data_IF_292909837417
#
_entry.id   IF_292909837417
#
_cell.length_a   1.000
_cell.length_b   1.000
_cell.length_c   1.000
_cell.angle_alpha   90.00
_cell.angle_beta   90.00
_cell.angle_gamma   90.00
#
_symmetry.space_group_name_H-M   'P 1'
#
loop_
_entity.id
_entity.type
_entity.pdbx_description
1 polymer ?
#
# COMPACT_ATOMS: atom_id res chain seq x y z
N UNK A 1 19.79 -6.74 -33.22
CA UNK A 1 20.33 -6.75 -32.00
C UNK A 1 19.70 -6.96 -30.69
N UNK A 2 18.92 -7.66 -30.74
CA UNK A 2 17.65 -8.01 -29.52
C UNK A 2 18.39 -9.15 -28.54
N UNK A 3 19.66 -9.28 -27.59
CA UNK A 3 19.59 -9.95 -26.80
C UNK A 3 20.15 -8.86 -25.69
N UNK A 4 20.00 -8.74 -24.51
CA UNK A 4 20.28 -8.55 -23.18
C UNK A 4 19.14 -8.87 -22.23
N UNK A 5 18.44 -8.32 -22.38
CA UNK A 5 17.47 -8.29 -20.79
C UNK A 5 16.89 -9.80 -20.10
N UNK A 6 16.31 -10.24 -21.39
CA UNK A 6 15.40 -11.58 -21.12
C UNK A 6 17.34 -12.74 -20.87
N UNK A 7 17.95 -12.75 -21.51
CA UNK A 7 19.26 -13.50 -20.80
C UNK A 7 20.19 -13.31 -19.48
N UNK A 8 19.98 -11.73 -19.24
CA UNK A 8 19.84 -11.31 -17.61
C UNK A 8 19.13 -11.81 -16.62
N UNK A 9 18.44 -11.61 -16.87
CA UNK A 9 16.86 -12.21 -15.85
C UNK A 9 17.13 -13.83 -15.86
N UNK A 10 17.28 -14.76 -17.01
CA UNK A 10 17.68 -15.92 -16.56
C UNK A 10 18.94 -16.60 -15.97
N UNK A 11 20.01 -15.33 -16.05
CA UNK A 11 21.34 -15.66 -15.29
C UNK A 11 21.40 -15.25 -13.78
N UNK A 12 20.05 -14.72 -13.78
CA UNK A 12 20.00 -14.53 -11.69
C UNK A 12 19.26 -15.63 -11.20
N UNK A 13 18.58 -16.69 -11.87
CA UNK A 13 17.66 -17.56 -11.52
C UNK A 13 18.37 -19.06 -10.84
N UNK A 14 18.60 -18.37 -9.45
CA UNK A 14 19.71 -20.00 -8.87
C UNK A 14 18.90 -19.34 -7.23
N UNK A 15 17.64 -19.45 -6.80
CA UNK A 15 17.34 -19.33 -5.70
C UNK A 15 15.49 -20.20 -5.49
N UNK A 16 16.00 -20.62 -4.40
CA UNK A 16 14.49 -21.70 -4.37
C UNK A 16 13.29 -20.86 -4.00
N UNK A 17 13.09 -19.52 -4.38
CA UNK A 17 11.96 -18.35 -4.33
C UNK A 17 11.19 -19.01 -5.51
N UNK A 18 12.23 -19.22 -7.07
CA UNK A 18 11.90 -19.15 -8.30
C UNK A 18 10.68 -20.29 -8.38
N UNK A 19 11.38 -21.75 -8.10
CA UNK A 19 10.36 -22.93 -8.26
C UNK A 19 9.38 -22.34 -7.23
N UNK A 20 9.09 -21.69 -6.19
CA UNK A 20 8.23 -22.04 -5.37
C UNK A 20 6.96 -21.11 -6.25
N UNK A 21 7.61 -19.42 -6.40
CA UNK A 21 6.54 -18.55 -7.54
C UNK A 21 6.03 -19.58 -8.62
N UNK A 22 6.90 -20.34 -9.09
CA UNK A 22 5.94 -21.19 -10.91
C UNK A 22 4.95 -22.24 -9.68
N UNK A 23 4.80 -22.44 -8.34
CA UNK A 23 3.87 -23.92 -8.31
C UNK A 23 3.02 -22.50 -7.36
N UNK A 24 2.75 -20.79 -7.51
CA UNK A 24 1.52 -20.56 -7.40
C UNK A 24 1.01 -20.21 -8.78
N UNK A 25 1.56 -20.09 -9.95
CA UNK A 25 0.96 -20.05 -10.96
C UNK A 25 -0.41 -20.76 -11.54
N UNK A 26 0.51 -21.91 -11.02
CA UNK A 26 -0.42 -23.37 -10.69
C UNK A 26 -1.90 -23.22 -9.77
N UNK A 27 -1.69 -22.03 -8.76
CA UNK A 27 -2.32 -21.91 -7.84
C UNK A 27 -4.33 -20.84 -8.66
N UNK A 28 -3.19 -20.12 -9.89
CA UNK A 28 -4.22 -18.71 -10.55
C UNK A 28 -5.04 -19.87 -11.53
N UNK A 29 -5.54 -20.53 -11.75
CA UNK A 29 -6.63 -20.95 -12.98
C UNK A 29 -8.14 -19.98 -12.71
N UNK A 30 -8.00 -19.49 -12.47
CA UNK A 30 -8.89 -18.67 -12.33
C UNK A 30 -9.22 -17.13 -13.45
N UNK A 31 -9.95 -17.42 -14.42
CA UNK A 31 -10.15 -16.15 -15.32
C UNK A 31 -9.89 -15.12 -14.98
N UNK A 32 -8.94 -14.40 -16.15
CA UNK A 32 -8.24 -13.44 -16.32
C UNK A 32 -8.37 -12.29 -15.45
N UNK A 33 -7.60 -12.74 -14.04
CA UNK A 33 -7.24 -11.60 -12.78
C UNK A 33 -6.11 -11.27 -13.26
N UNK A 34 -5.77 -9.59 -13.14
CA UNK A 34 -4.50 -9.37 -12.79
C UNK A 34 -3.61 -10.03 -12.57
N UNK A 35 -3.11 -11.29 -12.27
CA UNK A 35 -2.49 -12.23 -12.05
C UNK A 35 -0.86 -11.99 -12.35
N UNK A 36 -0.65 -11.54 -13.58
CA UNK A 36 0.45 -11.39 -13.90
C UNK A 36 1.31 -10.62 -13.19
N UNK A 37 0.79 -8.96 -13.47
CA UNK A 37 1.65 -7.96 -12.50
C UNK A 37 1.69 -8.23 -10.52
N UNK A 38 0.97 -8.82 -10.53
CA UNK A 38 0.82 -9.06 -8.73
C UNK A 38 1.62 -10.18 -8.39
N UNK A 39 2.13 -11.10 -9.46
CA UNK A 39 3.11 -11.69 -9.35
C UNK A 39 4.15 -11.28 -9.72
N UNK A 40 4.61 -10.48 -10.39
CA UNK A 40 5.79 -9.01 -10.20
C UNK A 40 5.85 -8.76 -9.57
N UNK A 41 5.08 -7.77 -8.66
CA UNK A 41 5.26 -7.43 -7.55
C UNK A 41 5.87 -8.22 -6.22
N UNK A 42 5.21 -9.64 -6.40
CA UNK A 42 5.63 -9.97 -5.35
C UNK A 42 7.04 -10.84 -5.90
N UNK A 43 7.34 -11.31 -7.30
CA UNK A 43 8.58 -11.14 -7.27
C UNK A 43 9.77 -9.88 -7.16
N UNK A 44 9.20 -9.19 -7.43
CA UNK A 44 9.78 -7.87 -7.08
C UNK A 44 10.30 -7.78 -5.46
N UNK A 45 8.98 -7.93 -4.84
CA UNK A 45 9.53 -7.95 -3.42
C UNK A 45 10.48 -9.21 -2.73
N UNK A 46 10.36 -10.38 -2.94
CA UNK A 46 11.70 -11.06 -2.85
C UNK A 46 12.56 -11.15 -3.50
N UNK A 47 13.00 -10.04 -4.21
CA UNK A 47 14.41 -10.36 -5.42
C UNK A 47 15.00 -8.75 -4.18
N UNK A 48 14.08 -8.02 -3.75
CA UNK A 48 14.67 -6.85 -3.03
C UNK A 48 15.11 -7.55 -1.48
N UNK A 49 14.39 -7.97 -1.16
CA UNK A 49 14.79 -8.73 0.10
C UNK A 49 16.48 -9.69 0.03
N UNK A 50 16.59 -10.29 -1.36
CA UNK A 50 17.20 -11.36 -1.78
C UNK A 50 18.81 -10.40 -2.01
N UNK A 51 18.53 -9.51 -2.98
CA UNK A 51 19.24 -8.73 -3.30
C UNK A 51 20.41 -7.65 -2.70
N UNK A 52 18.74 -6.71 -2.36
CA UNK A 52 19.60 -5.24 -1.90
C UNK A 52 19.74 -5.49 0.15
N UNK A 53 18.64 -6.32 0.49
CA UNK A 53 18.21 -6.20 1.61
C UNK A 53 19.56 -7.41 2.39
N UNK A 54 19.85 -8.14 1.36
CA UNK A 54 20.94 -9.76 1.65
C UNK A 54 20.58 -10.38 2.31
N UNK A 55 18.76 -11.02 2.30
CA UNK A 55 18.40 -12.02 2.81
C UNK A 55 17.69 -13.05 2.71
N UNK A 56 18.55 -14.32 2.85
CA UNK A 56 17.64 -15.65 2.71
C UNK A 56 16.19 -15.66 3.15
N UNK A 57 15.37 -16.74 2.35
CA UNK A 57 14.18 -16.68 3.15
C UNK A 57 14.00 -16.99 4.43
N UNK A 58 14.80 -17.56 5.18
CA UNK A 58 15.19 -18.23 6.68
C UNK A 58 15.46 -16.62 7.57
N UNK A 59 16.27 -15.99 7.14
CA UNK A 59 16.51 -14.77 7.71
C UNK A 59 15.40 -13.11 7.35
N UNK A 60 14.70 -13.34 6.40
CA UNK A 60 13.39 -12.69 6.77
C UNK A 60 12.94 -11.77 7.96
N UNK A 61 13.05 -10.46 8.08
CA UNK A 61 13.00 -10.50 9.75
C UNK A 61 11.89 -8.84 8.98
N UNK A 62 10.83 -8.40 10.19
CA UNK A 62 10.09 -7.16 10.46
C UNK A 62 10.45 -6.23 9.88
N UNK A 63 11.70 -5.77 10.15
CA UNK A 63 12.47 -4.44 9.90
C UNK A 63 12.92 -4.61 8.05
N UNK A 64 13.32 -5.55 7.50
CA UNK A 64 13.40 -5.65 6.18
C UNK A 64 12.17 -5.58 5.22
N UNK A 65 11.28 -6.26 5.92
CA UNK A 65 9.76 -6.32 5.44
C UNK A 65 9.04 -5.22 5.34
N UNK A 66 9.26 -4.54 6.73
CA UNK A 66 8.46 -3.13 6.79
C UNK A 66 9.52 -2.28 5.50
N UNK A 67 10.41 -1.94 5.76
CA UNK A 67 11.26 -1.24 4.75
C UNK A 67 10.97 -1.31 3.48
N UNK A 68 11.52 -2.60 2.93
CA UNK A 68 10.68 -2.86 1.24
C UNK A 68 9.05 -2.49 1.18
N UNK A 69 8.37 -2.90 1.66
CA UNK A 69 6.56 -2.58 1.75
C UNK A 69 6.52 -0.91 1.35
N UNK A 70 7.41 0.13 2.68
CA UNK A 70 6.97 1.12 2.73
C UNK A 70 7.55 2.05 1.86
N UNK A 71 9.33 1.50 1.90
CA UNK A 71 10.16 2.37 1.01
C UNK A 71 10.33 2.48 0.03
N UNK A 72 10.68 0.96 -0.65
CA UNK A 72 11.48 0.73 -1.78
C UNK A 72 10.44 0.13 -2.93
N UNK A 73 9.20 -0.84 -2.43
CA UNK A 73 7.87 -0.80 -3.44
C UNK A 73 7.59 0.44 -3.74
N UNK A 74 6.84 1.61 -2.78
CA UNK A 74 6.00 2.59 -3.18
C UNK A 74 6.80 3.51 -4.77
N UNK A 75 8.00 3.75 -4.06
CA UNK A 75 9.23 4.23 -5.42
C UNK A 75 9.73 3.34 -6.45
N UNK A 76 9.85 2.60 -6.46
CA UNK A 76 10.43 1.47 -7.80
C UNK A 76 9.28 0.66 -8.13
N UNK A 77 8.27 0.25 -7.78
CA UNK A 77 7.79 -0.59 -8.54
C UNK A 77 6.34 0.50 -8.80
N UNK A 78 5.91 0.53 -10.23
CA UNK A 78 4.69 0.99 -10.63
C UNK A 78 3.30 0.61 -10.47
N UNK A 79 3.23 0.24 -9.18
CA UNK A 79 1.96 -0.54 -8.41
C UNK A 79 0.87 0.34 -8.35
N UNK A 80 -0.06 0.64 -9.35
CA UNK A 80 -1.56 1.52 -9.10
C UNK A 80 -1.61 0.75 -7.70
N UNK A 81 -2.18 2.32 -6.97
CA UNK A 81 -2.95 2.13 -5.56
C UNK A 81 -4.03 1.42 -5.46
N UNK A 82 -4.66 0.93 -6.38
CA UNK A 82 -6.00 0.58 -6.22
C UNK A 82 -5.76 -1.22 -6.12
N UNK A 83 -4.32 -1.54 -6.82
CA UNK A 83 -3.95 -2.88 -6.83
C UNK A 83 -3.17 -3.32 -5.23
N UNK A 84 -2.55 -2.25 -4.38
CA UNK A 84 -2.00 -2.21 -2.82
C UNK A 84 -2.96 -3.06 -2.11
N UNK A 85 -4.39 -3.22 -2.22
CA UNK A 85 -4.89 -4.15 -1.61
C UNK A 85 -5.11 -5.43 -2.02
N UNK A 86 -5.05 -5.85 -3.36
CA UNK A 86 -5.29 -7.15 -3.77
C UNK A 86 -3.49 -7.91 -3.66
N UNK A 87 -2.34 -6.89 -4.07
CA UNK A 87 -0.91 -7.29 -3.71
C UNK A 87 -0.94 -7.57 -2.35
N UNK A 88 -1.30 -7.08 -0.88
CA UNK A 88 -0.76 -7.33 0.20
C UNK A 88 -1.68 -8.16 0.13
N UNK A 89 -3.03 -9.20 0.08
CA UNK A 89 -3.74 -10.10 0.34
C UNK A 89 -2.84 -11.28 -0.30
N UNK A 90 -2.20 -10.97 -1.63
CA UNK A 90 -1.22 -12.36 -1.90
C UNK A 90 -0.18 -12.69 -1.09
N UNK A 91 0.48 -11.75 -0.63
CA UNK A 91 1.98 -11.70 0.04
C UNK A 91 1.31 -12.43 1.01
N UNK A 92 0.40 -12.06 1.91
CA UNK A 92 0.27 -12.90 2.93
C UNK A 92 0.03 -14.48 2.76
N UNK A 93 -0.96 -14.58 1.42
CA UNK A 93 -1.33 -15.90 1.31
C UNK A 93 0.21 -16.43 1.08
N UNK A 94 1.59 -16.21 0.42
CA UNK A 94 2.61 -16.42 -0.19
C UNK A 94 3.38 -16.56 1.40
N UNK A 95 3.30 -15.83 2.51
CA UNK A 95 3.76 -16.22 3.52
C UNK A 95 3.27 -17.64 4.19
N UNK A 96 2.21 -17.48 4.48
CA UNK A 96 1.58 -18.43 5.05
C UNK A 96 2.07 -19.79 4.27
N UNK A 97 1.95 -19.77 2.74
CA UNK A 97 2.62 -20.90 1.82
C UNK A 97 4.13 -21.31 2.41
N UNK A 98 4.82 -20.21 2.55
CA UNK A 98 6.36 -20.41 2.86
C UNK A 98 6.07 -20.93 4.43
N UNK A 99 5.30 -20.82 5.24
CA UNK A 99 5.25 -21.64 6.79
C UNK A 99 5.05 -22.97 6.12
N UNK A 100 3.96 -23.65 5.50
CA UNK A 100 3.49 -24.74 5.37
C UNK A 100 4.53 -25.40 4.80
N UNK A 101 5.74 -24.88 3.67
CA UNK A 101 6.45 -25.47 3.20
C UNK A 101 7.92 -25.22 4.09
N UNK A 102 7.57 -24.90 5.74
CA UNK A 102 9.06 -24.77 6.38
C UNK A 102 10.29 -24.08 5.96
N UNK A 103 9.90 -23.22 4.90
CA UNK A 103 10.67 -22.58 4.47
C UNK A 103 11.25 -20.85 5.01
N UNK A 104 10.44 -20.30 5.76
CA UNK A 104 10.49 -19.63 6.81
C UNK A 104 9.87 -20.25 8.42
N UNK A 105 10.74 -19.40 9.54
CA UNK A 105 10.30 -19.84 10.61
C UNK A 105 9.84 -18.54 11.53
N UNK A 106 9.37 -18.04 11.06
CA UNK A 106 8.54 -16.53 11.31
C UNK A 106 7.70 -16.05 10.81
N UNK A 107 6.52 -16.90 10.13
CA UNK A 107 5.78 -16.49 9.50
C UNK A 107 4.83 -15.91 10.23
N UNK A 108 4.48 -15.88 11.18
CA UNK A 108 3.42 -15.09 12.45
C UNK A 108 3.79 -14.08 12.51
N UNK A 109 4.99 -13.47 12.49
CA UNK A 109 5.67 -12.02 13.08
C UNK A 109 5.81 -11.35 11.78
N UNK A 110 6.03 -12.69 10.58
CA UNK A 110 5.68 -11.23 9.20
C UNK A 110 4.69 -10.86 8.85
N UNK A 111 3.10 -11.49 8.95
CA UNK A 111 2.04 -11.53 8.84
C UNK A 111 1.63 -10.34 9.77
N UNK A 112 1.86 -10.01 10.94
CA UNK A 112 1.80 -8.95 11.67
C UNK A 112 2.67 -7.96 11.11
N UNK A 113 4.01 -7.93 10.40
CA UNK A 113 4.51 -7.02 10.11
C UNK A 113 3.88 -6.47 8.70
N UNK A 114 3.30 -7.29 7.97
CA UNK A 114 2.42 -6.95 6.71
C UNK A 114 1.64 -5.86 7.07
N UNK A 115 0.53 -6.30 7.90
CA UNK A 115 -0.90 -5.98 8.34
C UNK A 115 -0.68 -4.43 8.74
N UNK A 116 0.75 -4.20 10.03
CA UNK A 116 1.33 -2.95 10.38
C UNK A 116 1.19 -2.51 9.23
N UNK A 117 2.70 -2.18 8.27
CA UNK A 117 2.80 -2.13 7.09
C UNK A 117 1.75 -1.92 6.05
N UNK A 118 0.52 -2.31 5.78
CA UNK A 118 -0.19 -2.23 4.96
C UNK A 118 -1.14 -0.80 5.00
N UNK A 119 -1.38 0.19 5.99
CA UNK A 119 -1.88 1.46 5.82
C UNK A 119 -0.48 2.54 5.62
N UNK A 120 0.48 2.41 6.19
CA UNK A 120 1.61 3.33 5.67
C UNK A 120 1.97 3.10 4.16
N UNK A 121 1.83 1.93 3.61
CA UNK A 121 2.56 1.03 2.32
C UNK A 121 1.01 2.31 1.36
N UNK A 122 -0.06 1.79 1.82
CA UNK A 122 -0.90 2.52 1.00
C UNK A 122 -0.85 3.80 0.74
N UNK A 123 -1.04 5.01 1.77
CA UNK A 123 -0.36 5.98 2.02
C UNK A 123 0.42 6.60 1.10
N UNK A 124 1.44 5.79 1.43
CA UNK A 124 2.57 6.44 0.04
C UNK A 124 2.46 5.63 -0.99
N UNK A 125 1.44 4.75 -1.12
CA UNK A 125 1.31 4.49 -3.02
C UNK A 125 0.36 6.17 -3.45
N UNK A 126 -0.24 6.31 -2.68
CA UNK A 126 -0.58 7.74 -2.79
C UNK A 126 0.18 9.34 -2.62
N UNK A 127 1.20 9.06 -2.29
CA UNK A 127 2.06 10.71 -2.11
C UNK A 127 3.04 10.32 -3.05
N UNK A 128 2.68 11.09 -3.97
CA UNK A 128 3.47 11.44 -5.18
C UNK A 128 5.49 11.43 -4.76
N UNK A 129 5.88 12.22 -3.56
CA UNK A 129 6.82 12.25 -3.43
C UNK A 129 7.91 10.60 -3.29
N UNK A 130 6.84 9.56 -3.10
CA UNK A 130 7.42 8.15 -3.39
C UNK A 130 6.68 7.56 -4.64
N UNK A 131 6.21 8.17 -5.32
CA UNK A 131 6.35 7.34 -7.06
C UNK A 131 7.50 7.77 -7.52
N UNK A 132 7.74 6.63 -8.41
CA UNK A 132 8.82 5.79 -9.39
C UNK A 132 8.54 7.74 -10.51
N UNK A 133 9.84 7.94 -10.95
CA UNK A 133 9.53 8.63 -12.42
C UNK A 133 8.43 8.58 -13.10
N UNK A 134 8.54 6.98 -13.82
CA UNK A 134 7.96 6.52 -14.80
C UNK A 134 6.27 7.01 -14.41
N UNK A 135 6.04 6.05 -13.31
CA UNK A 135 4.84 6.16 -12.55
C UNK A 135 3.99 8.00 -12.67
N UNK A 136 4.91 9.04 -11.92
CA UNK A 136 4.28 10.27 -12.12
C UNK A 136 4.17 10.43 -13.95
N UNK A 137 5.43 10.07 -14.65
CA UNK A 137 4.69 10.59 -15.82
C UNK A 137 3.41 9.84 -16.41
N UNK A 138 3.29 8.59 -16.26
CA UNK A 138 2.11 8.08 -16.62
C UNK A 138 0.49 8.47 -16.42
N UNK A 139 0.67 8.99 -14.78
CA UNK A 139 -0.25 9.98 -14.40
C UNK A 139 -0.49 10.99 -14.89
N UNK A 140 0.52 11.90 -15.24
CA UNK A 140 0.36 13.07 -15.93
C UNK A 140 0.13 12.83 -17.52
N UNK A 141 0.64 12.03 -17.98
CA UNK A 141 0.04 11.78 -19.44
C UNK A 141 -1.71 11.72 -19.27
N UNK A 142 -2.17 10.98 -18.30
CA UNK A 142 -3.29 10.73 -17.84
C UNK A 142 -4.36 12.13 -17.22
N UNK A 143 -3.61 13.04 -16.43
CA UNK A 143 -4.39 14.24 -16.48
C UNK A 143 -4.29 14.67 -17.76
N UNK A 144 -3.59 15.31 -18.21
CA UNK A 144 -3.35 16.00 -19.91
C UNK A 144 -4.33 15.40 -20.68
N UNK A 145 -4.36 14.21 -20.75
CA UNK A 145 -5.05 13.45 -21.65
C UNK A 145 -6.43 13.72 -21.51
N UNK A 146 -6.91 13.68 -20.07
CA UNK A 146 -8.20 14.17 -19.41
C UNK A 146 -8.55 15.67 -19.41
N UNK A 147 -7.53 16.23 -19.18
CA UNK A 147 -7.93 17.90 -19.66
C UNK A 147 -7.87 18.26 -21.26
N UNK A 148 -7.40 17.86 -21.95
CA UNK A 148 -7.80 17.62 -23.47
C UNK A 148 -9.16 16.90 -23.97
N UNK A 149 -9.33 16.08 -23.41
CA UNK A 149 -10.98 15.28 -23.43
C UNK A 149 -11.96 16.20 -22.76
N UNK A 150 -11.88 17.09 -21.93
CA UNK A 150 -12.75 17.46 -21.39
C UNK A 150 -13.02 18.85 -22.02
N UNK A 151 -11.99 19.68 -22.64
CA UNK A 151 -11.89 20.83 -23.38
C UNK A 151 -12.32 20.46 -24.58
N UNK A 152 -12.30 19.39 -25.23
CA UNK A 152 -13.03 18.86 -26.15
C UNK A 152 -14.77 18.67 -25.91
N UNK A 153 -14.86 18.32 -25.08
CA UNK A 153 -16.64 17.85 -24.44
C UNK A 153 -17.40 19.04 -24.01
N UNK A 154 -16.66 19.82 -23.43
CA UNK A 154 -17.02 21.08 -22.64
C UNK A 154 -16.66 22.60 -23.77
N UNK A 155 -16.41 22.63 -24.39
CA UNK A 155 -15.72 23.36 -25.70
C UNK A 155 -14.91 24.81 -25.28
N UNK A 156 -13.86 24.32 -24.02
CA UNK A 156 -13.34 25.33 -23.49
C UNK A 156 -14.30 26.41 -22.53
N UNK A 157 -15.53 26.35 -22.04
CA UNK A 157 -16.68 27.11 -21.97
C UNK A 157 -16.73 26.47 -20.47
N UNK A 158 -15.86 26.60 -19.34
CA UNK A 158 -16.55 25.77 -17.77
C UNK A 158 -15.57 26.96 -17.25
N UNK A 159 -16.18 28.28 -17.61
CA UNK A 159 -16.30 29.75 -16.26
C UNK A 159 -17.15 29.51 -15.37
N UNK A 160 -17.97 28.53 -15.45
CA UNK A 160 -18.93 28.55 -14.69
C UNK A 160 -18.60 28.39 -12.93
N UNK A 161 -17.71 28.17 -12.57
CA UNK A 161 -17.01 28.32 -11.07
C UNK A 161 -16.58 29.32 -10.38
N UNK A 162 -16.15 29.97 -11.85
CA UNK A 162 -15.80 31.38 -10.71
C UNK A 162 -17.35 32.43 -10.29
N UNK A 163 -18.38 32.27 -10.45
CA UNK A 163 -19.15 32.96 -10.28
C UNK A 163 -20.12 32.43 -8.82
N UNK A 164 -20.12 30.88 -8.79
CA UNK A 164 -20.79 30.42 -7.98
C UNK A 164 -20.47 30.14 -6.33
N UNK A 165 -19.10 30.86 -6.12
CA UNK A 165 -18.71 31.08 -4.70
C UNK A 165 -18.62 32.33 -4.21
N UNK A 166 -19.75 32.81 -4.17
CA UNK A 166 -20.21 33.66 -3.14
C UNK A 166 -19.40 33.60 -2.09
N UNK A 167 -18.12 34.88 -1.80
CA UNK A 167 -17.66 34.57 -0.63
C UNK A 167 -18.04 34.59 0.64
N UNK A 168 -19.54 34.49 1.05
CA UNK A 168 -20.37 34.28 2.16
C UNK A 168 -21.00 32.57 2.26
N UNK A 169 -20.68 32.00 1.63
CA UNK A 169 -20.80 30.39 1.53
C UNK A 169 -19.87 29.17 2.03
N UNK A 170 -19.01 29.67 2.35
CA UNK A 170 -17.88 28.92 2.92
C UNK A 170 -18.07 28.69 4.38
N UNK A 171 -18.17 27.75 5.26
CA UNK A 171 -17.96 28.17 6.32
C UNK A 171 -16.67 29.18 6.97
N UNK A 172 -16.14 30.00 7.33
CA UNK A 172 -15.33 30.79 7.67
C UNK A 172 -14.72 29.85 9.06
N UNK A 173 -13.61 28.61 8.89
CA UNK A 173 -13.00 28.28 9.42
C UNK A 173 -11.88 28.74 9.63
N UNK A 174 -11.67 29.59 10.39
CA UNK A 174 -10.45 30.26 11.07
C UNK A 174 -9.04 29.43 11.02
N UNK A 175 -8.53 29.07 9.64
CA UNK A 175 -7.12 28.62 10.44
C UNK A 175 -6.05 29.25 11.36
N UNK A 176 -6.12 28.99 12.52
CA UNK A 176 -5.44 29.09 13.28
C UNK A 176 -4.65 28.32 13.55
N UNK A 177 -3.38 28.81 12.68
CA UNK A 177 -2.05 27.96 12.94
C UNK A 177 -1.81 28.47 14.80
N UNK A 178 -0.84 26.97 15.16
CA UNK A 178 -0.79 26.48 16.67
C UNK A 178 -1.66 26.39 17.86
N UNK A 179 -2.29 25.34 17.94
CA UNK A 179 -2.78 25.46 19.74
C UNK A 179 -2.20 23.66 20.12
N UNK A 180 -0.79 23.46 20.55
CA UNK A 180 -0.93 22.67 21.46
C UNK A 180 -2.03 21.98 21.64
N UNK A 181 -2.90 20.87 22.15
CA UNK A 181 -3.93 20.43 22.85
C UNK A 181 -3.62 20.44 24.43
N UNK A 182 -4.03 21.35 25.10
CA UNK A 182 -3.67 20.82 26.30
C UNK A 182 -4.70 20.24 26.92
N UNK A 183 -4.35 19.34 27.53
CA UNK A 183 -5.48 17.72 28.47
C UNK A 183 -5.85 18.66 29.42
N UNK A 184 -6.60 19.45 29.07
CA UNK A 184 -7.80 19.58 30.39
C UNK A 184 -8.70 18.50 30.35
N UNK A 185 -8.72 17.87 31.51
CA UNK A 185 -9.68 17.36 32.05
C UNK A 185 -10.90 17.84 32.78
N UNK A 186 -12.00 16.93 32.69
CA UNK A 186 -13.56 17.74 32.38
C UNK A 186 -14.00 17.71 31.30
N UNK A 187 -14.25 16.30 30.53
CA UNK A 187 -15.71 16.51 30.06
C UNK A 187 -16.40 15.07 30.10
N UNK A 188 -16.74 14.55 31.07
CA UNK A 188 -17.97 12.97 31.39
C UNK A 188 -19.02 12.82 30.03
N UNK A 189 -18.02 12.75 28.74
CA UNK A 189 -18.45 12.55 27.40
C UNK A 189 -18.73 11.03 27.63
N UNK A 190 -20.15 10.45 27.60
CA UNK A 190 -20.25 9.12 27.50
C UNK A 190 -19.81 8.39 26.47
N UNK A 191 -18.26 7.93 26.35
CA UNK A 191 -17.85 7.61 25.18
C UNK A 191 -18.02 6.11 24.57
N UNK A 192 -18.79 5.83 23.92
CA UNK A 192 -19.08 4.25 23.14
C UNK A 192 -17.54 3.78 22.98
N UNK A 193 -17.29 2.68 23.30
CA UNK A 193 -16.39 1.71 23.16
C UNK A 193 -15.80 2.00 21.17
N UNK A 194 -14.62 2.14 21.41
CA UNK A 194 -14.12 1.93 20.19
C UNK A 194 -14.32 0.96 19.17
N UNK A 195 -14.47 -0.41 19.95
CA UNK A 195 -14.42 -1.18 19.34
C UNK A 195 -15.92 -2.00 18.25
N UNK A 196 -16.74 -0.75 18.27
CA UNK A 196 -18.20 -0.35 17.37
C UNK A 196 -18.73 -1.37 18.24
N UNK A 197 -18.81 -1.91 19.52
CA UNK A 197 -20.10 -2.44 20.23
C UNK A 197 -21.29 -1.75 20.59
N UNK A 198 -21.39 -0.06 20.59
CA UNK A 198 -22.16 0.61 21.17
C UNK A 198 -22.25 0.36 22.25
N UNK A 199 -21.40 -0.55 23.20
CA UNK A 199 -21.39 -0.32 24.34
C UNK A 199 -20.91 1.01 25.18
N UNK A 200 -20.77 1.50 26.38
CA UNK A 200 -20.10 2.78 27.46
C UNK A 200 -18.64 1.42 27.07
N UNK A 201 -17.44 2.44 27.35
CA UNK A 201 -15.97 2.04 27.28
C UNK A 201 -15.88 1.12 28.53
N UNK A 202 -16.18 1.98 29.40
CA UNK A 202 -16.36 1.58 30.94
C UNK A 202 -17.19 -0.52 30.85
N UNK A 203 -17.73 -0.37 30.40
CA UNK A 203 -17.93 -1.99 30.16
C UNK A 203 -18.09 -2.82 28.94
N UNK A 204 -16.65 -2.63 28.58
CA UNK A 204 -16.30 -2.82 27.11
C UNK A 204 -14.91 -3.09 27.63
N UNK A 205 -14.19 -2.51 26.82
CA UNK A 205 -12.30 -2.56 26.90
C UNK A 205 -11.97 -1.77 28.14
N UNK A 206 -12.78 -0.87 28.87
CA UNK A 206 -12.61 -0.09 30.30
C UNK A 206 -12.50 -1.02 31.62
N UNK A 207 -13.18 -2.42 31.41
CA UNK A 207 -13.63 -2.97 32.46
C UNK A 207 -12.44 -3.50 32.88
N UNK A 208 -12.42 -3.21 34.46
CA UNK A 208 -11.88 -2.85 35.50
C UNK A 208 -10.26 -1.98 35.36
N UNK A 209 -10.45 -1.13 34.98
CA UNK A 209 -9.54 -0.12 35.16
C UNK A 209 -9.63 1.28 36.03
N UNK A 210 -8.72 1.47 36.64
CA UNK A 210 -8.84 2.35 37.76
C UNK A 210 -9.44 3.84 36.93
N UNK A 211 -10.01 4.68 37.20
CA UNK A 211 -10.54 5.61 36.68
C UNK A 211 -9.78 6.98 37.64
#
# INVERSE_FOLDING_TARGET
MTNSFAAEIKAYTKTDSFKLLSQLEDFTEVESLPGETIIEYLTMFTNVLSDVEKKSLKKWDSKSTTKVLTHWLPKHADLPTFEVPLFLVTLNSFIVFLDEKQAISNASSLLMTVAKASPLMLARSEDEAFWSPQKRAEIKEFIDFLDEEIDELFGGEFDLLDGFIDENTLPNTPQKRNNVIPLTKDSKQHNLCFCGSGKKYEDCHGKGLPF
#
